data_IF_092183276220
#
_entry.id   IF_092183276220
#
_cell.length_a   1.000
_cell.length_b   1.000
_cell.length_c   1.000
_cell.angle_alpha   90.00
_cell.angle_beta   90.00
_cell.angle_gamma   90.00
#
_symmetry.space_group_name_H-M   'P 1'
#
loop_
_entity.id
_entity.type
_entity.pdbx_description
1 polymer ?
#
# COMPACT_ATOMS: atom_id res chain seq x y z
N UNK A 1 -9.99 9.06 3.02
CA UNK A 1 -9.12 10.25 1.90
C UNK A 1 -7.97 9.58 1.62
N UNK A 2 -7.69 9.77 0.56
CA UNK A 2 -6.44 9.34 -0.37
C UNK A 2 -5.50 9.93 -1.19
N UNK A 3 -4.45 9.92 -1.25
CA UNK A 3 -3.12 11.25 -1.66
C UNK A 3 -3.20 11.00 -3.08
N UNK A 4 -3.12 11.67 -3.47
CA UNK A 4 -3.07 11.53 -5.19
C UNK A 4 -1.61 11.74 -5.38
N UNK A 5 -1.13 11.77 -7.19
CA UNK A 5 -0.39 11.54 -7.45
C UNK A 5 0.81 13.37 -7.16
N UNK A 6 -0.51 14.62 -7.49
CA UNK A 6 -0.21 16.02 -7.34
C UNK A 6 -0.33 16.10 -5.62
N UNK A 7 -0.16 15.12 -4.74
CA UNK A 7 -0.18 15.36 -3.54
C UNK A 7 -1.55 16.14 -2.99
N UNK A 8 -2.59 16.15 -3.53
CA UNK A 8 -3.41 16.27 -3.18
C UNK A 8 -4.36 15.16 -2.40
N UNK A 9 -5.02 15.33 -0.96
CA UNK A 9 -5.70 14.51 -0.65
C UNK A 9 -7.29 14.66 -0.90
N UNK A 10 -8.09 13.48 -1.59
CA UNK A 10 -9.52 13.14 -2.30
C UNK A 10 -9.85 12.65 -1.15
N UNK A 11 -11.33 12.77 -1.32
CA UNK A 11 -12.25 11.99 -0.71
C UNK A 11 -12.54 11.07 -1.15
N UNK A 12 -12.34 9.55 0.02
CA UNK A 12 -13.24 8.26 -0.64
C UNK A 12 -14.63 8.47 0.16
N UNK A 13 -15.26 9.15 -0.88
CA UNK A 13 -16.66 9.06 -0.71
C UNK A 13 -17.58 7.13 -0.55
N UNK A 14 -18.30 6.98 0.75
CA UNK A 14 -18.50 5.79 0.83
C UNK A 14 -19.80 5.45 -0.19
N UNK A 15 -19.93 3.98 -0.65
CA UNK A 15 -20.94 3.70 -1.84
C UNK A 15 -21.18 2.58 -1.33
N UNK A 16 -22.94 2.63 -0.55
CA UNK A 16 -23.31 1.60 -0.24
C UNK A 16 -23.16 -0.19 -0.81
N UNK A 17 -23.11 -0.83 -0.35
CA UNK A 17 -22.65 -2.47 -0.81
C UNK A 17 -21.12 -2.50 -1.26
N UNK A 18 -20.41 -1.66 -1.46
CA UNK A 18 -19.27 -1.25 -2.15
C UNK A 18 -18.31 -1.75 -0.75
N UNK A 19 -16.87 -2.44 -1.54
CA UNK A 19 -15.48 -2.58 -0.39
C UNK A 19 -14.39 -1.63 -1.18
N UNK A 20 -13.76 -0.83 -0.10
CA UNK A 20 -12.22 -0.14 -0.79
C UNK A 20 -11.65 -1.01 -0.53
N UNK A 21 -10.89 -1.11 -1.69
CA UNK A 21 -9.61 -1.97 -1.85
C UNK A 21 -8.48 -1.32 -2.12
N UNK A 22 -7.37 -1.20 -1.16
CA UNK A 22 -5.74 -0.56 -1.24
C UNK A 22 -4.82 -1.62 -1.84
N UNK A 23 -3.81 -1.02 -2.14
CA UNK A 23 -2.61 -1.52 -2.30
C UNK A 23 -1.71 -1.48 -1.30
N UNK A 24 -1.22 -2.19 -0.90
CA UNK A 24 -0.18 -2.57 0.14
C UNK A 24 1.63 -2.74 -0.50
N UNK A 25 2.46 -2.24 0.72
CA UNK A 25 4.00 -2.37 0.07
C UNK A 25 4.00 -3.78 -0.90
N UNK A 26 3.78 -4.81 -0.59
CA UNK A 26 3.78 -6.43 -0.67
C UNK A 26 4.01 -6.10 -2.48
N UNK A 27 2.73 -5.89 -2.73
CA UNK A 27 1.85 -5.70 -4.45
C UNK A 27 2.71 -4.36 -5.05
N UNK A 28 3.05 -3.83 -4.74
CA UNK A 28 4.10 -2.49 -5.09
C UNK A 28 5.32 -3.12 -5.40
N UNK A 29 6.20 -4.17 -4.42
CA UNK A 29 7.45 -4.39 -4.81
C UNK A 29 6.70 -5.53 -6.14
N UNK A 30 6.28 -6.43 -5.90
CA UNK A 30 5.83 -7.50 -6.85
C UNK A 30 5.48 -6.93 -8.17
N UNK A 31 4.78 -5.97 -8.44
CA UNK A 31 4.53 -5.37 -9.51
C UNK A 31 5.41 -4.33 -10.12
N UNK A 32 6.75 -4.54 -9.67
CA UNK A 32 7.66 -3.42 -9.69
C UNK A 32 7.44 -2.01 -9.98
N UNK A 33 6.34 -1.30 -9.07
CA UNK A 33 6.06 -0.01 -8.56
C UNK A 33 4.89 0.30 -10.15
N UNK A 34 4.17 -0.58 -10.79
CA UNK A 34 2.81 -0.37 -11.45
C UNK A 34 1.56 0.35 -10.67
N UNK A 35 1.52 -0.76 -9.87
CA UNK A 35 0.52 -0.25 -8.56
C UNK A 35 1.32 0.20 -6.98
N UNK A 36 0.84 1.36 -7.12
CA UNK A 36 1.60 2.02 -5.44
C UNK A 36 0.79 2.14 -4.66
N UNK A 37 1.46 1.76 -3.21
CA UNK A 37 0.79 1.62 -1.77
C UNK A 37 0.70 3.05 -1.61
N UNK A 38 -0.44 3.67 -1.66
CA UNK A 38 -0.91 4.74 -1.69
C UNK A 38 -1.54 5.21 -0.12
N UNK A 39 -0.80 6.74 0.31
CA UNK A 39 -1.13 6.97 1.61
C UNK A 39 -2.40 7.22 1.64
N UNK A 40 -3.18 6.97 2.82
CA UNK A 40 -4.68 6.68 3.18
C UNK A 40 -4.63 7.90 4.71
N UNK A 41 -5.58 8.32 4.61
CA UNK A 41 -6.34 8.34 6.21
C UNK A 41 -7.63 8.68 6.55
N UNK A 42 -7.62 8.54 7.91
CA UNK A 42 -9.26 8.85 8.08
C UNK A 42 -9.11 9.84 9.06
N UNK A 43 -9.93 10.76 8.94
CA UNK A 43 -10.66 12.07 9.97
C UNK A 43 -12.23 12.14 10.22
N UNK A 44 -12.35 11.61 11.04
CA UNK A 44 -14.36 12.02 11.72
C UNK A 44 -14.29 13.08 12.29
N UNK A 45 -14.90 14.10 11.37
CA UNK A 45 -15.50 15.24 11.44
C UNK A 45 -16.56 15.65 11.93
N UNK A 46 -17.57 14.27 12.22
CA UNK A 46 -18.74 14.31 12.71
C UNK A 46 -18.96 13.62 14.56
N UNK A 47 -19.64 14.26 15.12
CA UNK A 47 -19.89 14.02 16.50
C UNK A 47 -20.48 12.04 16.30
N UNK A 48 -20.72 11.64 15.29
CA UNK A 48 -21.05 10.36 15.57
C UNK A 48 -19.98 9.67 15.23
N UNK A 49 -20.28 8.27 15.83
CA UNK A 49 -19.22 7.17 15.67
C UNK A 49 -19.28 6.48 13.82
N UNK A 50 -17.97 6.57 13.29
CA UNK A 50 -17.41 6.29 12.66
C UNK A 50 -17.12 4.70 12.62
N UNK A 51 -17.74 3.54 11.79
CA UNK A 51 -17.04 2.09 12.28
C UNK A 51 -16.95 1.82 11.02
N UNK A 52 -15.15 0.98 10.65
CA UNK A 52 -14.87 0.60 9.79
C UNK A 52 -14.19 -0.94 9.88
N UNK A 53 -13.93 -2.15 8.91
CA UNK A 53 -13.58 -3.12 9.58
C UNK A 53 -12.22 -2.98 7.98
N UNK A 54 -11.30 -3.47 8.82
CA UNK A 54 -9.89 -3.61 7.73
C UNK A 54 -9.57 -5.19 8.07
N UNK A 55 -9.50 -5.42 6.59
CA UNK A 55 -9.07 -6.79 6.45
C UNK A 55 -7.62 -6.92 5.73
N UNK A 56 -6.68 -7.29 5.84
CA UNK A 56 -5.17 -7.26 5.40
C UNK A 56 -4.90 -8.67 4.44
N UNK A 57 -5.05 -8.67 3.90
CA UNK A 57 -4.41 -10.05 2.72
C UNK A 57 -2.86 -10.07 2.50
N UNK A 58 -2.19 -10.79 3.17
CA UNK A 58 -1.05 -10.66 3.30
C UNK A 58 -0.05 -12.22 2.39
N UNK A 59 0.83 -11.64 2.24
CA UNK A 59 1.70 -13.16 2.11
C UNK A 59 2.14 -13.74 3.25
N UNK A 60 2.35 -15.20 3.11
CA UNK A 60 3.20 -15.86 4.34
C UNK A 60 4.65 -14.67 5.31
N UNK A 61 4.83 -15.43 6.29
CA UNK A 61 5.47 -14.33 6.99
C UNK A 61 7.19 -14.41 6.62
N UNK A 62 7.32 -15.55 6.19
CA UNK A 62 8.65 -15.91 5.32
C UNK A 62 8.60 -16.18 3.97
N UNK A 63 8.11 -15.01 3.56
CA UNK A 63 8.01 -15.05 1.98
C UNK A 63 8.53 -14.43 1.38
N UNK A 64 9.59 -14.32 0.51
CA UNK A 64 10.34 -13.36 -0.48
C UNK A 64 9.40 -13.18 -1.12
N UNK A 65 9.32 -11.43 -1.34
CA UNK A 65 8.65 -10.51 -2.64
C UNK A 65 9.99 -9.71 -3.03
N UNK A 66 10.03 -10.11 -4.41
CA UNK A 66 10.43 -9.48 -5.51
C UNK A 66 9.71 -9.21 -7.05
N UNK A 67 9.95 -8.00 -7.83
CA UNK A 67 9.85 -7.98 -8.91
C UNK A 67 9.51 -9.12 -9.57
N UNK A 68 8.42 -9.72 -10.06
CA UNK A 68 7.72 -10.39 -11.15
C UNK A 68 9.06 -9.90 -12.67
N UNK A 69 9.03 -10.89 -13.59
CA UNK A 69 9.69 -10.51 -14.94
C UNK A 69 9.32 -9.52 -15.62
N UNK A 70 7.83 -10.35 -16.04
CA UNK A 70 6.61 -9.45 -16.42
C UNK A 70 6.47 -7.75 -16.20
N UNK A 71 6.67 -7.76 -15.10
CA UNK A 71 6.61 -6.16 -14.19
C UNK A 71 8.02 -5.81 -14.39
N UNK A 72 9.04 -6.21 -14.24
CA UNK A 72 10.63 -5.47 -14.92
C UNK A 72 10.19 -4.97 -16.66
N UNK A 73 9.84 -6.01 -17.16
CA UNK A 73 9.66 -5.50 -18.72
C UNK A 73 8.84 -4.60 -18.65
N UNK A 74 7.44 -4.47 -17.84
CA UNK A 74 7.01 -3.42 -18.38
C UNK A 74 7.17 -2.49 -17.61
N UNK A 75 7.79 -2.01 -16.86
CA UNK A 75 8.25 -0.54 -16.15
C UNK A 75 10.14 -1.08 -15.54
N UNK A 76 10.79 -1.19 -16.62
CA UNK A 76 12.02 -1.17 -16.68
C UNK A 76 12.98 -0.27 -15.71
N UNK A 77 12.58 1.21 -15.39
CA UNK A 77 12.41 2.36 -14.49
C UNK A 77 11.89 2.60 -13.24
N UNK A 78 10.53 1.37 -12.96
CA UNK A 78 10.31 1.66 -11.86
C UNK A 78 9.84 3.22 -11.24
N UNK A 79 8.94 3.84 -12.51
CA UNK A 79 8.06 4.92 -12.53
C UNK A 79 8.64 6.29 -11.78
N UNK A 80 10.21 6.44 -12.37
CA UNK A 80 11.25 7.68 -12.22
C UNK A 80 12.16 7.00 -10.50
N UNK A 81 11.80 5.81 -10.56
CA UNK A 81 12.95 5.21 -9.82
C UNK A 81 13.69 4.49 -10.39
N UNK A 82 15.11 5.08 -10.42
CA UNK A 82 16.38 4.78 -11.99
C UNK A 82 16.68 3.24 -11.38
N UNK A 83 15.98 2.54 -10.55
CA UNK A 83 16.67 1.01 -9.19
C UNK A 83 14.92 0.54 -9.58
N UNK A 84 15.08 -1.12 -10.18
CA UNK A 84 13.70 -2.19 -9.96
C UNK A 84 14.31 -2.40 -8.56
N UNK A 85 12.73 -2.09 -7.68
CA UNK A 85 12.50 -2.47 -6.42
C UNK A 85 13.31 -3.59 -5.80
N UNK A 86 14.02 -3.63 -4.62
CA UNK A 86 14.34 -4.69 -4.13
C UNK A 86 13.84 -5.51 -3.31
N UNK A 87 14.54 -6.74 -2.89
CA UNK A 87 13.47 -8.20 -2.54
C UNK A 87 13.22 -7.48 -0.97
N UNK A 88 12.16 -7.76 -0.45
CA UNK A 88 11.91 -8.10 0.72
C UNK A 88 11.26 -9.70 1.23
N UNK A 89 11.55 -9.72 2.38
CA UNK A 89 11.17 -10.32 3.63
C UNK A 89 9.68 -9.88 4.00
N UNK A 90 8.75 -10.71 4.02
CA UNK A 90 7.30 -10.25 4.44
C UNK A 90 7.64 -10.00 5.84
N UNK A 91 8.38 -11.03 6.53
CA UNK A 91 7.69 -10.53 8.10
C UNK A 91 8.86 -9.31 8.48
N UNK A 92 10.18 -9.74 8.05
CA UNK A 92 11.02 -8.26 8.67
C UNK A 92 10.59 -7.22 7.96
N UNK A 93 9.62 -6.76 7.01
CA UNK A 93 9.29 -5.53 6.32
C UNK A 93 7.62 -4.98 7.60
N UNK A 94 7.02 -6.00 7.81
CA UNK A 94 6.09 -6.25 8.87
C UNK A 94 5.85 -5.74 10.16
N UNK A 95 7.53 -6.59 10.77
CA UNK A 95 7.96 -6.07 12.12
C UNK A 95 8.04 -4.53 12.02
N UNK A 96 9.60 -4.24 10.75
CA UNK A 96 9.77 -3.14 10.66
C UNK A 96 8.53 -1.75 10.90
N UNK A 97 7.92 -1.95 9.66
CA UNK A 97 6.37 -0.94 9.57
C UNK A 97 5.82 -0.97 11.34
N UNK A 98 5.59 -2.63 11.79
CA UNK A 98 4.79 -1.66 13.12
C UNK A 98 5.57 -1.11 14.22
N UNK A 99 6.64 -1.30 14.09
CA UNK A 99 7.85 -0.90 14.74
C UNK A 99 7.97 0.81 14.99
N UNK A 100 8.02 0.82 13.69
CA UNK A 100 7.84 2.40 13.14
C UNK A 100 6.95 3.43 13.01
N UNK A 101 5.99 2.99 12.95
CA UNK A 101 4.63 3.69 12.43
C UNK A 101 3.80 4.12 13.88
N UNK A 102 4.00 3.15 14.80
CA UNK A 102 3.24 3.01 16.07
C UNK A 102 4.58 3.49 17.40
N UNK A 103 5.64 3.49 17.10
CA UNK A 103 6.64 4.21 18.25
C UNK A 103 6.50 5.97 18.53
N UNK A 104 6.33 5.93 19.46
CA UNK A 104 6.37 7.63 19.59
C UNK A 104 7.22 7.95 19.81
#
# INVERSE_FOLDING_TARGET
MVRNLCGHWISAVPIPGSFVCNIGDMLKILSNGVYNSTLHRVINNSPQYRVCVAFFYETNFDAVVEPLDICKQKNPGGRGESQVFKRAVYGEHLVSKVQTNFAM
#
